data_IF_276523501136
#
_entry.id   IF_276523501136
#
_cell.length_a   1.000
_cell.length_b   1.000
_cell.length_c   1.000
_cell.angle_alpha   90.00
_cell.angle_beta   90.00
_cell.angle_gamma   90.00
#
_symmetry.space_group_name_H-M   'P 1'
#
loop_
_entity.id
_entity.type
_entity.pdbx_description
1 polymer ?
#
# COMPACT_ATOMS: atom_id res chain seq x y z
N UNK A 1 -20.84 5.02 22.10
CA UNK A 1 -21.74 5.28 20.34
C UNK A 1 -20.98 5.88 19.88
N UNK A 2 -19.95 5.36 18.61
CA UNK A 2 -19.16 5.86 18.09
C UNK A 2 -19.62 6.85 16.93
N UNK A 3 -19.39 8.36 17.28
CA UNK A 3 -19.80 9.37 16.09
C UNK A 3 -19.14 8.93 14.84
N UNK A 4 -19.40 7.80 13.81
CA UNK A 4 -18.89 7.63 12.42
C UNK A 4 -18.45 8.90 11.99
N UNK A 5 -16.79 9.71 12.12
CA UNK A 5 -16.74 10.65 11.52
C UNK A 5 -16.98 10.75 10.12
N UNK A 6 -17.85 11.40 9.89
CA UNK A 6 -18.32 11.69 8.63
C UNK A 6 -17.05 12.62 7.74
N UNK A 7 -16.07 12.00 6.69
CA UNK A 7 -15.35 12.69 5.76
C UNK A 7 -15.86 12.27 4.74
N UNK A 8 -14.94 13.29 3.83
CA UNK A 8 -15.17 13.78 2.27
C UNK A 8 -14.46 12.95 1.37
N UNK A 9 -15.00 11.48 0.67
CA UNK A 9 -13.92 11.03 0.16
C UNK A 9 -14.29 10.88 -1.39
N UNK A 10 -13.95 11.65 -1.66
CA UNK A 10 -14.52 11.95 -3.50
C UNK A 10 -13.78 11.34 -4.57
N UNK A 11 -13.20 10.71 -4.12
CA UNK A 11 -12.27 9.30 -4.70
C UNK A 11 -13.11 8.05 -4.76
N UNK A 12 -14.01 8.01 -3.61
CA UNK A 12 -14.50 6.27 -3.14
C UNK A 12 -16.87 6.66 -3.61
N UNK A 13 -16.86 7.57 -3.70
CA UNK A 13 -17.76 8.09 -4.03
C UNK A 13 -17.62 7.83 -5.61
N UNK A 14 -16.92 8.44 -6.58
CA UNK A 14 -16.89 8.07 -7.82
C UNK A 14 -16.54 6.65 -7.77
N UNK A 15 -15.64 5.75 -7.01
CA UNK A 15 -15.34 4.52 -7.08
C UNK A 15 -16.56 3.71 -7.55
N UNK A 16 -17.58 3.84 -6.50
CA UNK A 16 -18.93 3.38 -6.08
C UNK A 16 -19.73 3.54 -6.82
N UNK A 17 -19.96 4.81 -7.77
CA UNK A 17 -21.06 5.12 -8.83
C UNK A 17 -20.37 3.84 -10.09
N UNK A 18 -19.09 4.04 -10.05
CA UNK A 18 -18.64 3.48 -11.60
C UNK A 18 -18.98 1.87 -11.41
N UNK A 19 -18.13 1.26 -10.18
CA UNK A 19 -18.80 -0.10 -9.71
C UNK A 19 -20.19 -0.61 -9.70
N UNK A 20 -21.23 0.22 -9.49
CA UNK A 20 -22.81 0.16 -9.19
C UNK A 20 -23.04 -0.04 -10.60
N UNK A 21 -22.30 0.95 -11.65
CA UNK A 21 -22.88 1.05 -13.34
C UNK A 21 -21.97 -0.24 -13.08
N UNK A 22 -21.12 -0.89 -13.50
CA UNK A 22 -20.57 -2.26 -13.92
C UNK A 22 -21.52 -3.13 -13.35
N UNK A 23 -21.86 -3.57 -12.34
CA UNK A 23 -23.34 -4.77 -11.60
C UNK A 23 -24.52 -4.34 -12.31
N UNK A 24 -24.75 -3.86 -12.87
CA UNK A 24 -26.02 -3.36 -13.59
C UNK A 24 -26.23 -4.29 -14.77
N UNK A 25 -27.36 -4.64 -15.02
CA UNK A 25 -28.19 -5.64 -16.15
C UNK A 25 -27.90 -5.52 -17.07
N UNK A 26 -28.31 -4.15 -17.44
CA UNK A 26 -28.81 -3.64 -18.59
C UNK A 26 -28.44 -2.22 -18.53
N UNK A 27 -27.18 -1.57 -19.69
CA UNK A 27 -26.86 -0.46 -19.80
C UNK A 27 -27.60 0.97 -20.85
N UNK A 28 -28.23 1.64 -19.66
CA UNK A 28 -28.94 2.04 -20.82
C UNK A 28 -28.85 3.45 -20.53
N UNK A 29 -30.43 4.69 -21.15
CA UNK A 29 -29.75 6.05 -21.48
C UNK A 29 -29.17 6.35 -19.85
N UNK A 30 -30.10 6.14 -18.65
CA UNK A 30 -29.33 6.84 -17.48
C UNK A 30 -27.95 6.07 -17.08
N UNK A 31 -27.52 5.05 -17.32
CA UNK A 31 -26.11 4.47 -17.24
C UNK A 31 -24.64 5.45 -18.09
N UNK A 32 -25.20 5.77 -19.06
CA UNK A 32 -24.96 6.66 -19.99
C UNK A 32 -24.74 7.93 -19.74
N UNK A 33 -25.59 8.72 -18.85
CA UNK A 33 -25.51 10.14 -18.47
C UNK A 33 -24.53 9.90 -17.55
N UNK A 34 -24.34 8.87 -16.59
CA UNK A 34 -24.06 9.07 -15.16
C UNK A 34 -22.39 8.64 -15.65
N UNK A 35 -22.20 7.93 -16.61
CA UNK A 35 -20.57 7.32 -16.82
C UNK A 35 -20.49 9.36 -17.59
N UNK A 36 -21.45 9.80 -18.53
CA UNK A 36 -20.40 11.49 -18.83
C UNK A 36 -20.42 12.38 -17.54
N UNK A 37 -21.19 12.35 -16.21
CA UNK A 37 -21.26 12.98 -15.12
C UNK A 37 -19.82 12.49 -14.45
N UNK A 38 -19.57 11.16 -14.44
CA UNK A 38 -18.04 10.56 -13.71
C UNK A 38 -17.15 11.55 -14.32
N UNK A 39 -17.07 11.25 -16.24
CA UNK A 39 -16.03 11.72 -16.74
C UNK A 39 -16.03 12.97 -16.80
N UNK A 40 -16.81 14.09 -16.31
CA UNK A 40 -16.97 15.54 -16.10
C UNK A 40 -16.61 15.72 -14.53
N UNK A 41 -16.63 14.99 -13.78
CA UNK A 41 -16.16 15.08 -12.29
C UNK A 41 -14.48 14.72 -12.24
N UNK A 42 -14.42 13.79 -12.94
CA UNK A 42 -12.82 13.55 -12.92
C UNK A 42 -11.91 14.81 -14.04
N UNK A 43 -12.60 15.60 -14.82
CA UNK A 43 -11.86 16.59 -15.49
C UNK A 43 -11.01 15.40 -16.96
N UNK A 44 -11.85 14.72 -17.45
CA UNK A 44 -11.42 14.41 -18.63
C UNK A 44 -11.74 15.26 -20.04
N UNK A 45 -10.22 14.93 -20.44
CA UNK A 45 -10.12 15.83 -21.73
C UNK A 45 -10.61 15.99 -23.02
N UNK A 46 -10.75 16.29 -23.72
CA UNK A 46 -11.70 16.43 -24.87
C UNK A 46 -11.20 14.98 -25.68
N UNK A 47 -9.98 14.44 -25.66
CA UNK A 47 -9.56 13.22 -25.73
C UNK A 47 -10.32 12.06 -25.57
N UNK A 48 -9.91 12.00 -23.86
CA UNK A 48 -10.69 11.39 -23.22
C UNK A 48 -12.22 10.89 -22.99
N UNK A 49 -12.97 12.55 -23.53
CA UNK A 49 -14.78 11.76 -23.66
C UNK A 49 -15.10 11.70 -24.89
N UNK A 50 -13.91 12.20 -25.97
CA UNK A 50 -14.47 11.04 -27.38
C UNK A 50 -14.00 9.71 -27.21
N UNK A 51 -13.17 9.10 -26.91
CA UNK A 51 -12.58 7.80 -26.49
C UNK A 51 -13.91 7.12 -25.74
N UNK A 52 -14.50 8.03 -25.10
CA UNK A 52 -15.55 7.44 -23.71
C UNK A 52 -16.80 7.43 -24.57
N UNK A 53 -16.99 8.27 -25.45
CA UNK A 53 -18.39 8.36 -26.46
C UNK A 53 -18.13 7.31 -27.73
N UNK A 54 -17.00 7.03 -28.17
CA UNK A 54 -16.92 5.98 -28.53
C UNK A 54 -16.68 4.16 -28.19
N UNK A 55 -16.61 4.21 -27.47
CA UNK A 55 -17.09 2.81 -26.64
C UNK A 55 -18.25 2.49 -26.33
N UNK A 56 -19.13 3.92 -25.66
CA UNK A 56 -20.65 3.51 -25.77
C UNK A 56 -21.59 3.28 -26.47
N UNK A 57 -20.89 3.55 -28.07
CA UNK A 57 -21.45 3.23 -28.91
C UNK A 57 -21.31 1.61 -30.01
N UNK A 58 -20.35 1.24 -28.93
CA UNK A 58 -19.86 -0.49 -29.12
C UNK A 58 -21.55 -1.17 -29.01
N UNK A 59 -22.37 -2.18 -30.02
CA UNK A 59 -23.55 -2.73 -29.41
C UNK A 59 -22.89 -3.49 -28.37
N UNK A 60 -21.82 -3.90 -28.17
CA UNK A 60 -20.93 -5.01 -27.32
C UNK A 60 -20.46 -4.29 -26.39
N UNK A 61 -20.54 -2.86 -26.10
CA UNK A 61 -20.20 -2.09 -25.00
C UNK A 61 -20.54 -2.95 -23.45
N UNK A 62 -19.22 -2.37 -22.62
CA UNK A 62 -19.52 -3.00 -21.13
C UNK A 62 -18.64 -1.86 -20.07
N UNK A 63 -19.11 -1.88 -19.15
CA UNK A 63 -18.53 -0.66 -18.37
C UNK A 63 -17.46 -0.69 -17.73
N UNK A 64 -16.90 -2.27 -17.75
CA UNK A 64 -15.64 -2.55 -17.81
C UNK A 64 -14.34 -1.37 -18.69
N UNK A 65 -15.05 -1.71 -20.01
CA UNK A 65 -14.03 -1.37 -21.31
C UNK A 65 -13.89 0.31 -21.02
N UNK A 66 -14.34 1.07 -19.74
CA UNK A 66 -14.07 2.30 -19.75
C UNK A 66 -13.32 2.40 -18.31
N UNK A 67 -13.33 1.17 -17.23
CA UNK A 67 -12.45 1.14 -16.32
C UNK A 67 -11.37 1.56 -16.26
N UNK A 68 -10.30 1.43 -16.91
CA UNK A 68 -8.51 1.66 -17.08
C UNK A 68 -8.45 3.29 -17.44
N UNK A 69 -9.67 4.07 -18.36
CA UNK A 69 -9.92 5.24 -18.85
C UNK A 69 -9.93 6.15 -17.35
N UNK A 70 -11.12 5.72 -16.61
CA UNK A 70 -11.85 6.52 -15.36
C UNK A 70 -10.54 6.08 -14.09
N UNK A 71 -9.56 5.06 -13.98
CA UNK A 71 -8.69 4.58 -13.29
C UNK A 71 -7.55 5.59 -13.35
N UNK A 72 -7.07 5.74 -14.58
CA UNK A 72 -5.70 6.36 -15.02
C UNK A 72 -6.07 8.06 -14.11
N UNK A 73 -7.33 8.30 -14.69
CA UNK A 73 -7.28 9.55 -14.52
C UNK A 73 -8.11 10.44 -13.04
N UNK A 74 -8.51 9.08 -12.25
CA UNK A 74 -8.71 9.20 -11.16
C UNK A 74 -7.11 9.54 -10.26
N UNK A 75 -6.28 8.21 -10.29
CA UNK A 75 -5.19 8.49 -10.16
C UNK A 75 -4.42 9.58 -10.74
N UNK A 76 -4.45 10.20 -11.72
CA UNK A 76 -3.96 11.83 -11.56
C UNK A 76 -4.38 12.77 -11.01
N UNK A 77 -5.73 12.76 -10.83
CA UNK A 77 -6.76 13.58 -9.79
C UNK A 77 -6.17 13.50 -8.28
N UNK A 78 -6.13 12.15 -7.93
CA UNK A 78 -6.36 11.89 -6.39
C UNK A 78 -5.25 11.61 -5.97
N UNK A 79 -4.59 10.43 -5.96
CA UNK A 79 -3.10 10.02 -5.60
C UNK A 79 -3.00 8.51 -6.43
N UNK A 80 -2.11 8.14 -6.03
CA UNK A 80 -1.20 7.14 -6.80
C UNK A 80 -1.75 5.57 -6.00
N UNK A 81 -1.72 5.78 -4.73
CA UNK A 81 -2.22 4.56 -3.41
C UNK A 81 -4.10 5.76 -2.87
N UNK A 82 -4.91 4.72 -2.92
CA UNK A 82 -5.96 5.59 -2.04
C UNK A 82 -5.83 4.91 -1.01
N UNK A 83 -6.20 5.52 -0.07
CA UNK A 83 -6.40 4.81 1.71
C UNK A 83 -8.27 5.08 1.46
N UNK A 84 -8.87 3.93 1.95
CA UNK A 84 -9.71 3.09 2.32
C UNK A 84 -10.15 4.25 3.44
N UNK A 85 -11.73 3.92 4.32
CA UNK A 85 -12.06 4.41 5.19
C UNK A 85 -11.39 3.43 6.42
N UNK A 86 -10.88 1.93 6.49
CA UNK A 86 -10.80 1.23 7.22
C UNK A 86 -9.03 1.34 7.67
N UNK A 87 -8.06 1.81 6.21
CA UNK A 87 -6.98 2.02 6.14
C UNK A 87 -7.00 3.24 6.87
N UNK A 88 -7.91 4.00 6.77
CA UNK A 88 -7.72 6.00 7.49
C UNK A 88 -7.77 5.77 8.92
N UNK A 89 -8.46 4.61 9.35
CA UNK A 89 -8.89 4.00 10.87
C UNK A 89 -7.47 3.53 11.44
N UNK A 90 -6.84 2.44 10.78
CA UNK A 90 -5.93 1.82 11.02
C UNK A 90 -4.42 2.98 11.78
N UNK A 91 -4.55 4.12 10.08
CA UNK A 91 -3.08 5.01 9.72
C UNK A 91 -3.27 6.10 11.35
N UNK A 92 -4.40 6.61 11.59
CA UNK A 92 -5.11 7.48 12.72
C UNK A 92 -4.65 7.21 13.92
N UNK A 93 -4.95 5.97 14.34
CA UNK A 93 -4.33 4.99 15.70
C UNK A 93 -2.34 5.18 15.77
N UNK A 94 -1.80 5.61 14.77
CA UNK A 94 -0.41 5.85 14.81
C UNK A 94 0.21 7.13 14.96
N UNK A 95 -1.32 7.83 14.58
CA UNK A 95 -0.67 9.43 14.96
C UNK A 95 0.67 10.21 16.10
N UNK A 96 0.97 10.94 16.05
CA UNK A 96 1.66 11.49 15.05
C UNK A 96 2.35 11.15 13.90
N UNK A 97 1.70 11.67 12.60
CA UNK A 97 2.78 10.84 11.31
C UNK A 97 3.34 11.93 10.27
N UNK A 98 4.67 11.35 9.90
CA UNK A 98 4.54 11.88 8.97
C UNK A 98 4.76 11.43 7.51
N UNK A 99 4.38 11.73 6.51
CA UNK A 99 4.08 11.60 5.34
C UNK A 99 5.59 11.92 4.10
N UNK A 100 6.44 10.91 3.56
CA UNK A 100 6.99 11.35 2.41
C UNK A 100 6.79 10.76 1.28
N UNK A 101 7.06 11.77 0.42
CA UNK A 101 6.35 11.81 -1.01
C UNK A 101 4.69 12.22 -1.23
N UNK A 102 4.45 12.85 -0.22
CA UNK A 102 2.68 13.12 -0.34
C UNK A 102 2.06 13.35 -1.31
N UNK A 103 2.65 13.16 -2.76
CA UNK A 103 2.45 14.16 -3.63
C UNK A 103 1.50 15.31 -3.96
N UNK A 104 -0.40 15.10 -4.17
CA UNK A 104 -0.69 16.29 -3.92
C UNK A 104 -1.81 16.45 -2.37
N UNK A 105 -0.97 15.83 -1.59
CA UNK A 105 -1.31 15.67 -0.57
C UNK A 105 -3.04 15.06 0.06
N UNK A 106 -3.72 14.63 -0.97
CA UNK A 106 -5.05 14.14 -0.94
C UNK A 106 -5.22 12.72 0.42
N UNK A 107 -4.01 12.15 0.74
CA UNK A 107 -4.74 11.16 1.51
C UNK A 107 -4.02 11.99 2.80
N UNK A 108 -3.07 12.64 3.10
CA UNK A 108 -2.78 13.62 4.32
C UNK A 108 -4.25 14.70 4.47
N UNK A 109 -4.57 15.26 3.35
CA UNK A 109 -6.07 16.07 3.93
C UNK A 109 -7.12 14.45 3.70
N UNK A 110 -7.43 13.59 3.75
CA UNK A 110 -8.50 12.55 4.19
C UNK A 110 -7.93 12.16 5.98
N UNK A 111 -7.06 11.79 6.16
CA UNK A 111 -5.91 11.75 7.27
C UNK A 111 -6.79 13.10 8.47
N UNK A 112 -6.53 14.19 8.10
CA UNK A 112 -6.54 15.40 8.64
C UNK A 112 -7.99 15.52 9.14
N UNK A 113 -9.29 15.05 8.05
CA UNK A 113 -10.69 15.38 8.44
C UNK A 113 -10.37 13.77 9.34
N UNK A 114 -10.34 12.90 9.61
CA UNK A 114 -10.52 12.50 10.68
C UNK A 114 -9.61 12.82 12.35
N UNK A 115 -9.06 13.88 11.98
CA UNK A 115 -8.50 14.52 13.24
C UNK A 115 -6.97 13.96 13.49
N UNK A 116 -5.88 12.85 12.72
CA UNK A 116 -4.68 12.64 12.97
C UNK A 116 -3.93 14.02 12.52
N UNK A 117 -3.14 13.96 13.50
CA UNK A 117 -1.70 15.02 13.42
C UNK A 117 -0.57 14.03 12.09
N UNK A 118 -0.84 15.03 10.97
CA UNK A 118 0.14 14.90 9.85
C UNK A 118 0.80 15.87 9.64
N UNK A 119 1.95 15.53 9.28
CA UNK A 119 2.87 16.03 8.05
C UNK A 119 3.24 15.83 6.65
N UNK A 120 2.48 16.38 5.67
CA UNK A 120 2.92 16.00 4.43
C UNK A 120 3.88 16.52 3.74
N UNK A 121 4.98 15.73 3.41
CA UNK A 121 6.24 16.33 2.61
C UNK A 121 6.51 15.90 1.15
N UNK A 122 6.71 17.02 0.20
CA UNK A 122 7.06 16.09 -0.97
C UNK A 122 7.92 17.41 -1.46
N UNK A 123 8.89 16.62 -2.35
CA UNK A 123 10.25 17.56 -3.08
C UNK A 123 9.66 18.25 -4.01
N UNK A 124 8.73 17.60 -4.93
CA UNK A 124 8.07 19.06 -6.01
C UNK A 124 6.84 19.14 -5.86
N UNK A 125 6.27 20.17 -4.47
CA UNK A 125 4.72 20.23 -4.28
C UNK A 125 3.61 20.96 -5.79
N UNK A 126 2.68 20.84 -5.64
CA UNK A 126 1.83 20.70 -7.20
C UNK A 126 1.83 22.27 -7.68
N UNK A 127 1.94 23.02 -6.78
CA UNK A 127 2.16 24.19 -6.28
C UNK A 127 3.33 24.82 -7.68
N UNK A 128 4.40 24.17 -7.47
CA UNK A 128 5.65 24.53 -8.23
C UNK A 128 5.37 24.29 -10.22
N UNK A 129 4.40 23.59 -9.87
CA UNK A 129 4.19 23.26 -11.51
C UNK A 129 5.47 22.39 -12.36
N UNK A 130 6.60 21.65 -11.01
CA UNK A 130 7.50 20.34 -11.04
C UNK A 130 7.20 19.33 -11.03
N UNK A 131 5.74 18.83 -10.20
CA UNK A 131 5.12 17.86 -10.29
C UNK A 131 4.92 17.06 -11.89
N UNK A 132 5.95 16.13 -12.11
CA UNK A 132 5.83 14.90 -13.34
C UNK A 132 4.82 14.14 -13.05
N UNK A 133 4.26 13.72 -11.68
CA UNK A 133 3.21 12.65 -11.23
C UNK A 133 1.88 13.73 -11.48
N UNK A 134 1.64 14.84 -11.41
CA UNK A 134 0.42 15.18 -10.68
C UNK A 134 0.18 16.42 -11.95
N UNK A 135 -0.88 16.70 -12.42
CA UNK A 135 -0.48 17.74 -13.41
C UNK A 135 -0.05 17.60 -14.60
N UNK A 136 -0.17 16.63 -15.55
CA UNK A 136 0.54 16.61 -16.78
C UNK A 136 -0.13 16.51 -17.83
N UNK A 137 0.04 17.41 -19.16
CA UNK A 137 -0.31 18.06 -20.38
C UNK A 137 -0.41 16.44 -20.93
N UNK A 138 -0.90 16.47 -21.86
CA UNK A 138 -1.28 15.44 -22.75
C UNK A 138 0.31 15.17 -23.52
N UNK A 139 1.22 15.64 -23.44
CA UNK A 139 2.82 15.05 -23.48
C UNK A 139 3.63 14.95 -22.56
N UNK A 140 3.31 14.37 -21.62
CA UNK A 140 4.41 14.28 -21.02
C UNK A 140 5.08 15.45 -20.15
N UNK A 141 4.75 16.29 -20.39
CA UNK A 141 5.72 18.01 -19.97
C UNK A 141 4.45 18.01 -18.20
N UNK A 142 5.22 18.70 -17.19
CA UNK A 142 4.66 19.07 -15.96
C UNK A 142 3.62 19.98 -16.57
N UNK A 143 2.66 20.44 -16.60
CA UNK A 143 1.21 21.24 -16.70
C UNK A 143 0.89 21.62 -15.85
N UNK A 144 0.57 23.05 -15.57
CA UNK A 144 -0.16 24.02 -15.00
C UNK A 144 0.20 24.34 -13.54
N UNK A 145 0.34 24.46 -12.86
CA UNK A 145 0.38 24.62 -11.24
C UNK A 145 -0.92 24.50 -10.60
N UNK A 146 -0.40 23.21 -9.87
CA UNK A 146 -1.64 22.43 -9.50
C UNK A 146 -2.36 23.38 -8.27
N UNK A 147 -3.20 22.89 -7.62
CA UNK A 147 -3.94 22.90 -6.10
C UNK A 147 -3.56 21.76 -5.36
N UNK A 148 -2.91 21.43 -3.89
CA UNK A 148 -2.67 20.86 -3.16
C UNK A 148 -4.38 20.71 -2.93
N UNK A 149 -4.54 19.08 -2.19
CA UNK A 149 -5.77 19.10 -1.11
C UNK A 149 -6.10 19.54 0.12
N UNK A 150 -4.45 19.65 0.41
CA UNK A 150 -3.85 20.32 1.47
C UNK A 150 -2.98 20.89 2.05
N UNK A 151 -2.45 21.42 3.31
CA UNK A 151 -1.34 21.99 3.12
C UNK A 151 0.01 20.83 2.83
N UNK A 152 0.88 20.61 1.93
CA UNK A 152 1.98 19.89 1.97
C UNK A 152 3.42 21.19 1.75
N UNK A 153 4.43 20.16 2.56
CA UNK A 153 5.57 20.72 2.89
C UNK A 153 6.60 20.83 1.84
N UNK A 154 7.13 21.45 1.44
CA UNK A 154 8.52 21.37 0.55
C UNK A 154 9.44 20.80 1.56
N UNK A 155 9.80 19.35 1.36
CA UNK A 155 11.04 18.91 1.62
C UNK A 155 11.52 17.61 0.73
N UNK A 156 12.55 17.00 1.77
CA UNK A 156 13.41 15.79 0.91
C UNK A 156 13.24 15.09 1.95
N UNK A 157 13.63 13.81 1.79
CA UNK A 157 13.93 12.59 2.72
C UNK A 157 15.03 13.06 4.08
N UNK A 158 16.31 14.02 3.83
CA UNK A 158 16.63 15.00 4.82
C UNK A 158 15.79 14.87 5.87
N UNK A 159 14.69 15.85 5.91
CA UNK A 159 14.19 16.54 6.90
C UNK A 159 13.63 15.52 7.85
N UNK A 160 13.27 14.51 7.14
CA UNK A 160 12.90 13.21 8.34
C UNK A 160 13.87 13.09 9.56
N UNK A 161 15.37 13.90 9.36
CA UNK A 161 15.40 14.21 11.07
C UNK A 161 15.09 14.63 11.96
N UNK A 162 14.03 15.69 11.45
CA UNK A 162 13.01 16.25 12.74
C UNK A 162 11.98 15.67 12.89
N UNK A 163 11.75 14.40 12.46
CA UNK A 163 10.19 14.09 13.03
C UNK A 163 10.40 12.73 13.76
N UNK A 164 11.34 12.44 14.39
CA UNK A 164 11.57 10.94 15.11
C UNK A 164 10.83 10.85 16.39
N UNK A 165 9.67 11.97 16.68
CA UNK A 165 8.51 11.67 17.61
C UNK A 165 7.45 10.90 16.70
N UNK A 166 7.55 10.94 15.45
CA UNK A 166 6.17 10.65 14.68
C UNK A 166 6.41 9.19 13.97
N UNK A 167 5.43 8.60 13.40
CA UNK A 167 5.19 7.40 12.30
C UNK A 167 5.47 7.74 11.41
N UNK A 168 6.84 7.05 10.65
CA UNK A 168 6.63 7.34 9.63
C UNK A 168 5.69 6.98 8.03
N UNK A 169 4.96 7.43 7.74
CA UNK A 169 4.09 6.81 6.44
C UNK A 169 5.12 7.15 4.68
N UNK A 170 4.77 6.15 4.12
CA UNK A 170 5.53 5.76 2.83
C UNK A 170 4.27 5.10 2.25
N UNK A 171 3.70 6.23 0.76
CA UNK A 171 2.75 5.26 0.20
C UNK A 171 3.15 5.65 -1.44
N UNK A 172 2.75 4.37 -2.20
CA UNK A 172 3.58 4.39 -3.50
C UNK A 172 4.89 4.55 -3.67
N UNK A 173 5.86 4.59 -3.12
CA UNK A 173 7.14 5.08 -2.80
C UNK A 173 7.33 5.20 -4.82
N UNK A 174 8.10 5.69 -6.12
CA UNK A 174 8.98 5.59 -6.66
C UNK A 174 9.90 4.82 -6.60
N UNK A 175 10.17 4.07 -7.76
CA UNK A 175 11.55 3.37 -8.05
C UNK A 175 12.83 4.33 -7.98
N UNK A 176 12.96 5.11 -7.09
CA UNK A 176 14.05 5.77 -6.82
C UNK A 176 15.11 5.76 -5.56
N UNK A 177 15.80 6.50 -5.09
CA UNK A 177 16.45 6.81 -4.12
C UNK A 177 15.61 7.30 -2.98
N UNK A 178 14.46 7.47 -2.91
CA UNK A 178 13.72 8.49 -1.95
C UNK A 178 13.23 7.86 -1.07
N UNK A 179 12.63 6.70 -1.26
CA UNK A 179 12.37 5.53 0.50
C UNK A 179 13.75 4.65 0.89
N UNK A 180 14.87 4.61 0.27
CA UNK A 180 15.91 4.51 0.90
C UNK A 180 16.79 5.27 1.70
N UNK A 181 16.57 6.72 1.21
CA UNK A 181 16.99 8.03 1.97
C UNK A 181 16.09 7.78 2.89
N UNK A 182 14.79 7.65 2.88
CA UNK A 182 13.90 8.38 3.73
C UNK A 182 14.55 7.05 5.11
N UNK A 183 14.74 6.10 4.85
CA UNK A 183 14.68 4.84 5.72
C UNK A 183 16.53 5.33 6.59
N UNK A 184 17.37 6.08 5.96
CA UNK A 184 18.43 6.52 6.59
C UNK A 184 18.76 8.04 7.32
N UNK A 185 17.83 8.67 7.06
CA UNK A 185 17.53 9.64 7.77
C UNK A 185 16.45 9.95 8.93
N UNK A 186 15.16 8.94 8.98
CA UNK A 186 14.39 9.03 9.67
C UNK A 186 15.21 8.58 11.07
N UNK A 187 14.57 8.94 12.09
CA UNK A 187 15.12 8.38 13.12
C UNK A 187 13.99 7.55 13.93
N UNK A 188 12.71 8.03 14.10
CA UNK A 188 11.69 7.30 14.80
C UNK A 188 11.77 5.89 14.46
N UNK A 189 10.56 5.20 15.23
CA UNK A 189 10.92 3.73 15.73
C UNK A 189 9.73 2.98 15.15
N UNK A 190 8.54 3.75 14.59
CA UNK A 190 7.66 2.69 13.56
C UNK A 190 7.47 3.74 12.25
N UNK A 191 7.69 2.43 10.83
CA UNK A 191 7.01 2.94 9.65
C UNK A 191 5.85 2.40 9.49
N UNK A 192 4.94 2.95 8.52
CA UNK A 192 3.74 2.60 7.47
C UNK A 192 4.07 2.36 6.07
N UNK A 193 4.01 1.86 6.16
CA UNK A 193 4.61 1.30 4.15
C UNK A 193 2.99 0.75 3.68
N UNK A 194 2.92 1.52 2.72
CA UNK A 194 1.95 1.30 1.69
C UNK A 194 2.17 1.47 0.33
N UNK A 195 2.03 -0.39 -0.39
CA UNK A 195 3.07 -0.33 -1.61
C UNK A 195 2.46 -1.28 -2.50
N UNK A 196 3.22 -1.83 -3.85
CA UNK A 196 3.71 -2.98 -4.11
C UNK A 196 4.88 -3.38 -3.94
N UNK A 197 5.12 -4.40 -3.89
CA UNK A 197 6.59 -4.67 -3.72
C UNK A 197 7.43 -4.94 -5.03
N UNK A 198 6.56 -4.89 -5.97
CA UNK A 198 7.11 -5.24 -7.61
C UNK A 198 7.11 -4.04 -8.51
N UNK A 199 6.77 -2.88 -7.84
CA UNK A 199 6.30 -1.81 -8.35
C UNK A 199 6.71 -0.53 -7.32
N UNK A 200 7.26 -0.66 -6.37
CA UNK A 200 7.54 0.53 -5.49
C UNK A 200 8.80 0.23 -5.46
N UNK A 201 9.46 1.26 -4.88
CA UNK A 201 11.35 1.53 -3.98
C UNK A 201 11.96 0.57 -4.80
N UNK A 202 13.13 0.49 -4.24
CA UNK A 202 14.45 0.04 -5.00
C UNK A 202 15.15 -1.47 -3.83
N UNK A 203 15.75 -2.17 -4.23
CA UNK A 203 16.46 -3.06 -3.96
C UNK A 203 17.66 -2.94 -2.79
N UNK A 204 17.99 -1.38 -2.57
CA UNK A 204 18.56 -0.59 -1.24
C UNK A 204 17.77 -0.36 -0.39
N UNK A 205 16.09 0.13 -0.46
CA UNK A 205 15.43 0.08 0.71
C UNK A 205 14.78 -1.04 1.37
N UNK A 206 14.62 -1.89 0.54
CA UNK A 206 14.10 -3.79 1.34
C UNK A 206 15.36 -4.27 1.84
N UNK A 207 16.53 -4.11 1.87
CA UNK A 207 17.85 -4.58 2.18
C UNK A 207 17.83 -3.46 3.28
N UNK A 208 17.65 -2.74 3.83
CA UNK A 208 17.43 -1.72 4.35
C UNK A 208 16.51 -2.03 5.83
N UNK A 209 15.41 -2.10 5.21
CA UNK A 209 14.20 -2.26 5.83
C UNK A 209 13.92 -3.74 6.63
N UNK A 210 14.76 -4.95 5.57
CA UNK A 210 15.36 -6.14 6.22
C UNK A 210 16.52 -6.08 7.37
N UNK A 211 17.22 -5.63 7.56
CA UNK A 211 18.29 -5.53 8.25
C UNK A 211 17.99 -4.19 9.43
N UNK A 212 17.02 -3.39 9.45
CA UNK A 212 16.62 -2.23 10.50
C UNK A 212 15.67 -2.31 11.31
N UNK A 213 14.47 -2.97 10.38
CA UNK A 213 13.04 -3.16 10.84
C UNK A 213 12.25 -4.43 10.98
N UNK A 214 11.41 -4.62 11.93
CA UNK A 214 10.90 -5.51 12.24
C UNK A 214 8.95 -5.76 11.47
N UNK A 215 8.51 -6.60 10.84
CA UNK A 215 7.03 -6.42 10.28
C UNK A 215 6.27 -6.84 11.92
N UNK A 216 5.66 -5.93 11.89
CA UNK A 216 4.83 -5.90 13.47
C UNK A 216 3.71 -6.82 12.52
N UNK A 217 2.78 -5.99 11.36
CA UNK A 217 1.23 -5.90 10.68
C UNK A 217 1.28 -6.05 9.66
N UNK A 218 0.90 -6.92 8.63
CA UNK A 218 0.74 -6.62 7.28
C UNK A 218 -0.63 -7.39 6.61
N UNK A 219 -1.24 -6.47 5.77
CA UNK A 219 -2.57 -6.63 5.34
C UNK A 219 -2.45 -6.06 4.05
N UNK A 220 -3.72 -6.83 3.56
CA UNK A 220 -3.62 -6.27 1.81
C UNK A 220 -4.67 -5.09 2.08
N UNK A 221 -4.61 -4.12 0.87
CA UNK A 221 -5.69 -2.65 0.99
C UNK A 221 -6.77 -3.28 0.07
N UNK A 222 -7.62 -2.25 0.71
CA UNK A 222 -9.11 -2.37 -0.12
C UNK A 222 -8.99 -1.27 -1.10
N UNK A 223 -7.92 -0.05 -1.33
CA UNK A 223 -7.92 1.10 -1.57
C UNK A 223 -8.34 1.40 -3.20
N UNK A 224 -7.44 0.44 -4.06
CA UNK A 224 -7.78 0.71 -5.22
C UNK A 224 -8.35 -0.77 -5.24
N UNK A 225 -9.31 -1.26 -4.34
CA UNK A 225 -10.00 -2.52 -4.67
C UNK A 225 -10.57 -2.91 -6.50
N UNK A 226 -10.25 -3.91 -7.37
CA UNK A 226 -10.32 -3.76 -8.48
C UNK A 226 -9.58 -3.50 -9.65
N UNK A 227 -8.32 -2.55 -9.53
CA UNK A 227 -7.39 -1.93 -10.28
C UNK A 227 -5.83 -2.48 -9.84
N UNK A 228 -5.45 -2.63 -8.39
CA UNK A 228 -4.49 -3.33 -8.19
C UNK A 228 -4.19 -3.62 -6.79
N UNK A 229 -3.34 -4.39 -6.22
CA UNK A 229 -3.25 -5.60 -5.58
C UNK A 229 -2.02 -4.60 -4.67
N UNK A 230 -2.02 -4.00 -3.29
CA UNK A 230 -1.31 -3.22 -2.32
C UNK A 230 -1.30 -3.50 -1.19
N UNK A 231 -0.38 -3.65 -0.47
CA UNK A 231 -0.25 -3.82 1.15
C UNK A 231 -0.22 -2.57 2.09
N UNK A 232 -0.71 -2.84 2.85
CA UNK A 232 -0.40 -1.69 4.47
C UNK A 232 0.77 -2.47 4.91
N UNK A 233 1.41 -2.25 5.31
CA UNK A 233 3.04 -2.82 6.10
C UNK A 233 3.49 -1.81 7.30
N UNK A 234 2.92 -2.30 8.40
CA UNK A 234 3.89 -1.60 9.84
C UNK A 234 5.32 -2.21 10.25
N UNK A 235 6.30 -1.53 10.34
CA UNK A 235 7.34 -1.88 10.70
C UNK A 235 8.18 -1.33 12.10
N UNK A 236 8.57 -1.75 12.62
CA UNK A 236 9.50 -1.43 14.09
C UNK A 236 10.38 -1.95 13.92
N UNK A 237 11.39 -0.26 14.50
CA UNK A 237 13.00 -0.45 14.16
C UNK A 237 13.58 -1.45 15.28
N UNK A 238 14.31 -2.37 15.07
CA UNK A 238 15.22 -3.67 16.01
C UNK A 238 15.55 -3.09 16.87
N UNK A 239 16.53 -1.41 16.78
CA UNK A 239 16.81 -1.41 17.95
C UNK A 239 16.11 -0.03 19.33
N UNK A 240 14.55 -0.34 19.00
CA UNK A 240 13.65 0.83 19.48
C UNK A 240 13.57 -0.21 20.55
N UNK A 241 14.49 0.55 21.86
CA UNK A 241 14.23 -0.20 23.47
C UNK A 241 12.48 -0.44 23.75
N UNK A 242 12.17 -2.00 23.75
CA UNK A 242 10.63 -2.08 23.59
C UNK A 242 10.51 -2.90 25.16
N UNK A 243 9.98 -2.08 26.24
CA UNK A 243 9.79 -2.89 27.94
C UNK A 243 9.09 -4.28 27.83
N UNK A 244 8.29 -4.62 26.81
CA UNK A 244 7.29 -5.70 26.31
C UNK A 244 7.14 -6.49 25.62
N UNK A 245 8.85 -6.47 24.64
CA UNK A 245 9.09 -7.68 23.68
C UNK A 245 9.78 -8.60 24.74
N UNK A 246 9.47 -10.20 24.92
CA UNK A 246 10.16 -10.83 25.53
C UNK A 246 10.55 -11.36 24.55
N UNK A 247 12.16 -11.77 24.37
CA UNK A 247 12.77 -13.12 23.75
C UNK A 247 12.14 -14.44 23.83
N UNK A 248 11.86 -14.76 22.76
CA UNK A 248 11.54 -16.74 23.06
C UNK A 248 11.80 -17.08 21.43
N UNK A 249 12.39 -18.20 21.99
CA UNK A 249 13.11 -19.39 20.69
C UNK A 249 12.18 -20.68 21.18
N UNK A 250 11.73 -20.96 19.60
CA UNK A 250 11.12 -22.01 19.58
C UNK A 250 12.06 -23.24 19.07
N UNK A 251 11.74 -24.70 19.18
CA UNK A 251 13.14 -25.61 19.36
C UNK A 251 12.68 -25.72 17.67
N UNK A 252 13.92 -26.41 16.93
CA UNK A 252 13.99 -26.69 15.30
C UNK A 252 12.89 -27.73 14.94
N UNK A 253 12.61 -26.89 13.75
CA UNK A 253 11.11 -27.47 12.94
C UNK A 253 11.83 -28.10 12.11
N UNK A 254 11.78 -29.96 11.84
CA UNK A 254 12.04 -30.07 10.95
C UNK A 254 10.51 -30.55 9.57
N UNK A 255 10.81 -29.70 8.46
CA UNK A 255 9.43 -30.41 7.80
C UNK A 255 9.96 -30.63 6.11
N UNK A 256 9.29 -31.10 5.09
CA UNK A 256 9.67 -31.34 3.85
C UNK A 256 8.14 -31.04 3.35
N UNK A 257 8.79 -30.73 2.02
CA UNK A 257 7.83 -30.39 1.04
C UNK A 257 8.37 -30.86 -0.51
N UNK A 258 6.99 -30.86 -1.25
CA UNK A 258 7.27 -31.64 -2.87
C UNK A 258 7.30 -30.67 -3.62
N UNK A 259 8.44 -30.72 -4.71
CA UNK A 259 8.32 -29.42 -5.28
C UNK A 259 7.91 -29.70 -6.58
N UNK A 260 7.52 -29.29 -7.39
CA UNK A 260 7.72 -29.73 -8.37
C UNK A 260 8.82 -28.13 -9.30
N UNK A 261 9.22 -28.55 -10.67
CA UNK A 261 10.62 -28.24 -11.21
C UNK A 261 10.87 -26.65 -11.28
N UNK A 262 9.27 -26.02 -11.37
CA UNK A 262 8.90 -24.52 -11.77
C UNK A 262 9.61 -23.39 -10.41
N UNK A 263 10.02 -24.16 -9.55
CA UNK A 263 10.23 -22.98 -7.79
C UNK A 263 11.81 -22.92 -7.67
N UNK A 264 12.59 -23.26 -8.87
CA UNK A 264 14.17 -23.08 -8.34
C UNK A 264 14.11 -21.51 -8.52
N UNK A 265 14.10 -20.70 -7.45
CA UNK A 265 14.65 -19.84 -6.46
C UNK A 265 16.43 -19.83 -6.25
N UNK A 266 16.97 -18.61 -6.52
CA UNK A 266 18.71 -18.75 -6.52
C UNK A 266 18.72 -19.19 -4.93
N UNK A 267 19.45 -20.56 -5.08
CA UNK A 267 20.46 -21.33 -3.95
C UNK A 267 21.46 -22.29 -4.58
N UNK A 268 22.51 -21.35 -4.25
CA UNK A 268 23.99 -22.09 -4.37
C UNK A 268 23.94 -23.78 -3.22
N UNK A 269 23.42 -24.18 -4.47
CA UNK A 269 23.98 -26.10 -3.57
C UNK A 269 24.71 -26.69 -4.87
N UNK A 270 25.95 -26.83 -4.50
CA UNK A 270 26.74 -28.19 -5.45
C UNK A 270 25.93 -29.09 -5.36
N UNK A 271 25.70 -29.48 -6.38
CA UNK A 271 25.13 -30.42 -7.14
C UNK A 271 25.99 -31.65 -7.98
N UNK A 272 25.57 -32.89 -7.28
CA UNK A 272 26.80 -33.90 -8.04
C UNK A 272 25.97 -34.43 -8.93
N UNK A 273 26.19 -34.29 -10.42
CA UNK A 273 25.50 -34.39 -11.95
C UNK A 273 25.25 -35.97 -12.31
N UNK A 274 24.73 -36.37 -11.92
CA UNK A 274 23.70 -37.61 -12.06
C UNK A 274 22.20 -38.12 -11.72
N UNK A 275 21.43 -36.85 -11.79
CA UNK A 275 19.68 -37.77 -11.66
C UNK A 275 18.86 -36.76 -12.95
N UNK A 276 18.08 -37.54 -13.46
CA UNK A 276 17.12 -37.30 -14.17
C UNK A 276 15.92 -36.73 -13.95
N UNK A 277 16.30 -35.25 -14.66
CA UNK A 277 15.21 -33.99 -14.54
C UNK A 277 13.95 -33.78 -14.35
N UNK A 278 13.68 -35.05 -14.26
CA UNK A 278 12.06 -35.14 -14.61
C UNK A 278 10.70 -35.90 -13.44
N UNK A 279 11.61 -36.07 -12.42
CA UNK A 279 10.84 -36.86 -11.78
C UNK A 279 10.79 -35.64 -10.11
N UNK A 280 9.21 -35.64 -9.72
CA UNK A 280 9.04 -34.85 -8.54
C UNK A 280 9.87 -35.23 -7.04
N UNK A 281 10.70 -34.48 -6.56
CA UNK A 281 11.64 -35.10 -5.57
C UNK A 281 11.28 -34.47 -4.12
N UNK A 282 11.57 -34.62 -3.00
CA UNK A 282 11.75 -34.45 -1.64
C UNK A 282 13.29 -33.98 -1.24
N UNK A 283 13.35 -32.32 -0.71
CA UNK A 283 14.34 -32.25 -0.19
C UNK A 283 13.88 -32.22 1.70
N UNK A 284 15.06 -32.26 2.31
CA UNK A 284 14.66 -31.74 4.05
C UNK A 284 15.05 -29.91 3.70
N UNK A 285 14.02 -29.37 4.70
CA UNK A 285 14.56 -27.97 4.99
C UNK A 285 14.77 -27.83 6.22
N UNK A 286 16.37 -27.37 6.91
CA UNK A 286 16.86 -26.99 8.36
C UNK A 286 16.53 -25.53 8.17
N UNK A 287 15.69 -25.02 9.14
CA UNK A 287 15.58 -23.50 9.45
C UNK A 287 16.48 -23.47 10.74
N UNK A 288 17.83 -22.79 10.29
CA UNK A 288 18.52 -21.66 11.20
C UNK A 288 17.59 -21.35 12.32
N UNK A 289 18.24 -21.48 13.74
CA UNK A 289 17.34 -20.53 14.88
C UNK A 289 17.81 -19.00 14.23
N UNK A 290 16.21 -18.75 14.32
CA UNK A 290 15.95 -16.91 14.06
C UNK A 290 15.66 -16.83 15.28
N UNK A 291 16.05 -15.28 15.96
CA UNK A 291 15.47 -15.06 17.07
C UNK A 291 14.72 -14.35 16.11
N UNK A 292 12.92 -14.28 16.91
CA UNK A 292 11.58 -13.41 16.38
C UNK A 292 11.31 -13.24 17.46
N UNK A 293 10.59 -12.35 17.67
CA UNK A 293 9.65 -11.68 18.81
C UNK A 293 8.16 -11.38 18.38
N UNK A 294 7.21 -11.97 19.03
CA UNK A 294 5.68 -11.71 18.87
C UNK A 294 5.48 -10.81 19.92
N UNK A 295 3.88 -10.08 19.87
CA UNK A 295 3.67 -9.54 20.51
C UNK A 295 2.33 -10.63 21.21
N UNK A 296 2.10 -10.17 22.65
CA UNK A 296 1.62 -11.01 23.69
C UNK A 296 -0.04 -11.09 22.93
N UNK A 297 -0.83 -11.36 21.91
CA UNK A 297 -1.89 -11.80 21.70
C UNK A 297 -2.17 -13.10 22.84
N UNK A 298 -3.01 -13.31 23.62
CA UNK A 298 -3.66 -13.81 24.19
C UNK A 298 -4.09 -14.66 23.33
N UNK A 299 -3.17 -15.97 23.06
CA UNK A 299 -3.70 -17.31 22.26
C UNK A 299 -4.81 -17.79 23.10
N UNK A 300 -5.80 -18.01 22.83
CA UNK A 300 -7.36 -19.11 23.62
C UNK A 300 -6.51 -20.60 22.88
N UNK A 301 -5.69 -20.88 22.47
CA UNK A 301 -4.97 -22.35 22.15
C UNK A 301 -4.31 -22.90 23.46
N UNK A 302 -4.38 -22.49 24.68
CA UNK A 302 -3.90 -22.65 25.93
C UNK A 302 -5.05 -23.03 27.00
N UNK A 303 -5.92 -23.87 26.42
CA UNK A 303 -6.86 -24.80 27.06
C UNK A 303 -6.38 -25.83 27.72
N UNK A 304 -5.85 -25.59 29.08
CA UNK A 304 -4.86 -26.73 30.38
C UNK A 304 -6.03 -27.98 29.79
N UNK A 305 -5.58 -28.98 29.45
CA UNK A 305 -5.83 -30.41 29.40
C UNK A 305 -5.00 -30.68 30.68
N UNK A 306 -5.49 -30.52 31.77
CA UNK A 306 -5.18 -30.85 33.22
C UNK A 306 -6.63 -31.87 33.59
N UNK A 307 -6.46 -33.43 32.98
CA UNK A 307 -6.81 -34.39 34.13
C UNK A 307 -6.58 -34.79 34.89
N UNK A 308 -7.30 -34.55 35.87
CA UNK A 308 -7.54 -35.36 37.55
C UNK A 308 -7.44 -37.02 37.20
N UNK A 309 -6.11 -37.18 37.59
CA UNK A 309 -6.37 -38.83 38.39
C UNK A 309 -5.49 -39.00 39.85
N UNK A 310 -6.68 -38.59 40.31
CA UNK A 310 -6.34 -38.86 41.63
C UNK A 310 -5.19 -40.48 41.72
N UNK A 311 -4.94 -40.86 42.11
CA UNK A 311 -5.31 -42.35 43.05
C UNK A 311 -4.71 -41.78 44.52
N UNK A 312 -5.54 -42.07 45.28
CA UNK A 312 -5.48 -42.67 46.69
C UNK A 312 -7.45 -42.45 47.40
#
# INVERSE_FOLDING_TARGET
MDNEVKIEHPYLEMYQRLSNLKEQKKFDANSRNELRELSRGIHFTIQDSLQLETLMVLPWFRVEMVFELFFLKMREKYCYSIFSPSMLKFLKEYSPLVEMGAGNGYNAWLLRQMGADIEAIEAFPVEEGKNWFFGTNVFGMPAKKGKSWTHVTKGDSKDLVNFSDRTLLISWPPINSMASEALQHFKGSNIILVENRKNCANNSFYRILSKEWHLIYSTETDGWSGFQVEWLELYRRLDASDSKLHPHSHPEVKHSHLHLHDEHHDHDHEHDHVADFRHPHSHEHKHNLRPHNHPHIGDEHHHDSKLDHEET
#
